data_IF_869797370023
#
_entry.id   IF_869797370023
#
_cell.length_a   1.000
_cell.length_b   1.000
_cell.length_c   1.000
_cell.angle_alpha   90.00
_cell.angle_beta   90.00
_cell.angle_gamma   90.00
#
_symmetry.space_group_name_H-M   'P 1'
#
loop_
_entity.id
_entity.type
_entity.pdbx_description
1 polymer ?
#
# COMPACT_ATOMS: atom_id res chain seq x y z
N UNK A 1 11.52 8.67 -5.74
CA UNK A 1 10.39 7.48 -5.44
C UNK A 1 10.31 7.38 -4.00
N UNK A 2 8.69 7.48 -4.37
CA UNK A 2 8.36 7.24 -2.99
C UNK A 2 8.14 5.80 -2.41
N UNK A 3 8.45 5.69 -0.90
CA UNK A 3 7.94 3.93 -0.81
C UNK A 3 7.10 4.03 0.84
N UNK A 4 7.32 2.85 0.67
CA UNK A 4 5.90 2.54 2.04
C UNK A 4 6.57 0.93 2.40
N UNK A 5 6.50 1.28 3.87
CA UNK A 5 6.36 -0.40 4.51
C UNK A 5 5.21 -1.20 4.72
N UNK A 6 4.87 -2.15 4.37
CA UNK A 6 3.92 -3.14 4.12
C UNK A 6 3.77 -4.04 5.74
N UNK A 7 3.40 -4.37 6.48
CA UNK A 7 3.28 -5.47 7.12
C UNK A 7 2.13 -6.09 7.68
N UNK A 8 2.25 -7.54 7.64
CA UNK A 8 1.02 -8.34 8.27
C UNK A 8 1.17 -8.76 9.11
N UNK A 9 0.09 -8.65 10.12
CA UNK A 9 -0.35 -8.95 11.43
C UNK A 9 1.15 -8.62 12.33
N UNK A 10 1.29 -7.23 11.77
CA UNK A 10 2.14 -6.65 12.41
C UNK A 10 3.66 -6.82 12.03
N UNK A 11 3.72 -7.66 11.11
CA UNK A 11 5.54 -8.33 10.82
C UNK A 11 5.62 -7.49 9.25
N UNK A 12 6.87 -7.13 9.55
CA UNK A 12 6.99 -6.52 8.02
C UNK A 12 6.93 -7.83 7.14
N UNK A 13 6.62 -7.13 5.97
CA UNK A 13 6.30 -7.71 4.70
C UNK A 13 7.13 -7.71 3.82
N UNK A 14 7.52 -6.47 3.37
CA UNK A 14 7.96 -6.03 2.41
C UNK A 14 7.71 -4.46 2.12
N UNK A 15 7.50 -4.22 0.87
CA UNK A 15 7.50 -2.62 0.55
C UNK A 15 7.00 -2.26 -0.72
N UNK A 16 5.97 -1.36 -0.85
CA UNK A 16 5.19 -0.76 -2.02
C UNK A 16 6.10 0.59 -2.50
N UNK A 17 6.34 0.38 -3.88
CA UNK A 17 7.43 1.44 -4.32
C UNK A 17 6.34 1.89 -5.35
N UNK A 18 6.88 3.46 -5.23
CA UNK A 18 5.91 4.38 -6.62
C UNK A 18 7.62 4.39 -7.40
N UNK A 19 7.78 3.61 -8.48
CA UNK A 19 8.65 4.28 -9.04
C UNK A 19 8.15 5.36 -10.40
N UNK A 20 7.13 5.63 -10.91
CA UNK A 20 6.87 6.34 -11.52
C UNK A 20 5.01 6.64 -11.29
N UNK A 21 4.78 8.17 -10.80
CA UNK A 21 3.96 8.32 -9.94
C UNK A 21 2.43 8.17 -11.30
N UNK A 22 1.75 7.46 -10.77
CA UNK A 22 0.13 7.17 -11.35
C UNK A 22 0.41 6.13 -12.69
N UNK A 23 2.03 5.59 -12.73
CA UNK A 23 2.08 4.80 -14.02
C UNK A 23 2.77 3.43 -13.31
N UNK A 24 3.61 3.60 -12.50
CA UNK A 24 4.52 2.58 -12.56
C UNK A 24 4.83 2.07 -10.91
N UNK A 25 4.12 1.01 -10.23
CA UNK A 25 4.13 0.87 -8.70
C UNK A 25 4.50 -1.06 -8.81
N UNK A 26 5.77 -0.75 -7.89
CA UNK A 26 6.15 -2.11 -7.64
C UNK A 26 6.12 -3.06 -6.17
N UNK A 27 5.49 -4.20 -5.83
CA UNK A 27 5.17 -4.18 -4.32
C UNK A 27 6.45 -5.50 -4.13
N UNK A 28 7.39 -5.67 -3.33
CA UNK A 28 8.68 -6.32 -3.28
C UNK A 28 8.50 -7.12 -2.17
N UNK A 29 8.44 -8.53 -1.68
CA UNK A 29 8.38 -9.21 -0.33
C UNK A 29 10.09 -9.06 0.09
N UNK A 30 10.24 -8.64 1.66
CA UNK A 30 11.28 -9.04 1.60
C UNK A 30 12.23 -10.29 1.41
N UNK A 31 13.02 -10.31 0.91
CA UNK A 31 14.35 -11.59 0.70
C UNK A 31 14.18 -12.53 2.29
N UNK A 32 13.55 -13.89 2.03
CA UNK A 32 13.10 -14.76 3.40
C UNK A 32 11.92 -14.44 3.85
N UNK A 33 11.08 -13.52 3.53
CA UNK A 33 9.70 -13.29 4.11
C UNK A 33 8.68 -14.73 4.19
N UNK A 34 8.48 -15.32 5.23
CA UNK A 34 7.82 -16.30 5.46
C UNK A 34 6.89 -16.30 6.35
N UNK A 35 5.88 -14.95 6.59
CA UNK A 35 5.12 -15.14 7.11
C UNK A 35 3.13 -15.07 5.98
N UNK A 36 2.70 -14.35 6.24
CA UNK A 36 1.08 -14.75 5.05
C UNK A 36 0.99 -13.62 4.14
N UNK A 37 0.68 -14.23 3.07
CA UNK A 37 1.08 -13.08 2.25
C UNK A 37 -0.24 -11.93 2.42
N UNK A 38 0.46 -10.70 1.76
CA UNK A 38 -0.33 -9.64 2.03
C UNK A 38 -1.79 -9.51 1.41
N UNK A 39 -1.90 -10.46 0.05
CA UNK A 39 -3.45 -10.54 -0.41
C UNK A 39 -3.42 -11.72 -1.36
N UNK A 40 -4.16 -12.41 -1.71
CA UNK A 40 -4.53 -13.79 -2.11
C UNK A 40 -3.65 -13.07 -3.69
N UNK A 41 -3.94 -12.40 -3.99
CA UNK A 41 -3.34 -12.00 -5.60
C UNK A 41 -2.10 -11.67 -5.47
N UNK A 42 -1.33 -11.81 -4.63
CA UNK A 42 -0.05 -11.49 -4.36
C UNK A 42 0.33 -12.30 -3.37
N UNK A 43 0.37 -13.43 -3.77
CA UNK A 43 1.22 -14.87 -3.19
C UNK A 43 2.43 -14.45 -2.77
N UNK A 44 3.56 -15.32 -1.79
CA UNK A 44 4.61 -15.36 -1.47
C UNK A 44 5.82 -16.04 -2.29
N UNK A 45 4.85 -16.84 -3.22
CA UNK A 45 6.19 -17.42 -3.76
C UNK A 45 6.43 -16.91 -5.05
N UNK A 46 6.08 -15.55 -5.18
CA UNK A 46 6.51 -14.61 -5.96
C UNK A 46 6.83 -13.34 -5.17
N UNK A 47 8.00 -13.17 -5.86
CA UNK A 47 8.60 -11.64 -4.44
C UNK A 47 8.43 -10.60 -5.07
N UNK A 48 8.42 -10.40 -6.27
CA UNK A 48 8.42 -8.89 -7.21
C UNK A 48 7.15 -8.90 -7.41
N UNK A 49 6.37 -7.80 -7.88
CA UNK A 49 5.09 -7.92 -8.36
C UNK A 49 5.16 -6.24 -8.97
N UNK A 50 4.89 -6.19 -10.22
CA UNK A 50 4.67 -4.83 -10.97
C UNK A 50 3.30 -4.40 -11.46
N UNK A 51 2.82 -3.13 -11.64
CA UNK A 51 1.60 -2.89 -12.27
C UNK A 51 1.74 -1.62 -12.69
N UNK A 52 1.07 -1.29 -13.81
CA UNK A 52 1.01 -0.04 -14.36
C UNK A 52 0.32 1.01 -13.88
N UNK A 53 -0.45 0.41 -12.81
CA UNK A 53 -1.14 1.43 -11.94
C UNK A 53 -1.03 1.28 -10.76
N UNK A 54 -2.05 2.22 -9.38
CA UNK A 54 -2.16 1.89 -8.35
C UNK A 54 -2.71 0.52 -8.25
N UNK A 55 -1.56 -0.69 -7.34
CA UNK A 55 -2.12 -1.77 -7.19
C UNK A 55 -3.25 -2.18 -6.66
N UNK A 56 -4.56 -3.22 -7.02
CA UNK A 56 -6.01 -3.06 -6.81
C UNK A 56 -5.98 -3.32 -5.88
N UNK A 57 -5.14 -4.12 -4.46
CA UNK A 57 -5.45 -4.72 -3.37
C UNK A 57 -5.36 -3.53 -2.66
N UNK A 58 -4.32 -2.70 -2.41
CA UNK A 58 -4.02 -1.78 -2.01
C UNK A 58 -5.22 -0.32 -2.12
N UNK A 59 -5.36 -0.45 -3.30
CA UNK A 59 -6.63 1.02 -4.02
C UNK A 59 -7.95 0.13 -2.90
N UNK A 60 -8.44 -1.31 -3.51
CA UNK A 60 -9.36 -1.59 -2.47
C UNK A 60 -9.33 -1.09 -0.84
N UNK A 61 -8.28 -0.84 -0.24
CA UNK A 61 -7.98 -0.59 1.11
C UNK A 61 -8.70 0.84 1.62
N UNK A 62 -8.37 1.67 0.32
CA UNK A 62 -8.60 3.06 0.60
C UNK A 62 -10.32 3.95 0.98
N UNK A 63 -10.22 4.55 1.90
CA UNK A 63 -11.25 5.21 2.17
C UNK A 63 -12.23 5.94 0.76
N UNK A 64 -13.68 5.65 1.02
CA UNK A 64 -14.39 6.00 -0.22
C UNK A 64 -15.40 6.90 0.03
N UNK A 65 -15.74 8.03 -1.14
CA UNK A 65 -17.27 8.61 -0.62
C UNK A 65 -16.74 9.70 0.81
N UNK A 66 -17.67 9.91 1.42
CA UNK A 66 -17.61 10.70 2.56
C UNK A 66 -16.01 10.77 3.31
N UNK A 67 -15.74 9.45 3.44
CA UNK A 67 -14.42 8.87 4.48
C UNK A 67 -13.33 10.03 3.61
N UNK A 68 -13.72 9.53 2.43
CA UNK A 68 -12.47 10.26 1.02
C UNK A 68 -12.22 11.47 1.25
N UNK A 69 -13.38 12.45 1.33
CA UNK A 69 -14.05 13.48 1.30
C UNK A 69 -12.97 13.59 2.68
N UNK A 70 -13.07 13.67 3.62
CA UNK A 70 -12.27 13.79 4.85
C UNK A 70 -10.99 13.92 4.93
N UNK A 71 -10.83 12.75 4.08
CA UNK A 71 -9.19 12.10 4.48
C UNK A 71 -8.92 13.51 3.82
N UNK A 72 -9.08 13.71 2.44
CA UNK A 72 -8.02 14.60 1.87
C UNK A 72 -8.21 16.07 2.08
N UNK A 73 -9.38 16.75 2.98
CA UNK A 73 -9.11 17.74 3.48
C UNK A 73 -8.79 17.76 4.55
N UNK A 74 -8.47 16.98 5.50
CA UNK A 74 -7.72 17.25 6.70
C UNK A 74 -6.50 16.75 6.87
N UNK A 75 -6.07 16.12 5.93
CA UNK A 75 -4.77 15.79 5.39
C UNK A 75 -4.11 16.70 4.26
N UNK A 76 -4.70 17.55 3.57
CA UNK A 76 -4.39 18.29 2.31
C UNK A 76 -3.86 17.59 1.40
N UNK A 77 -4.44 16.35 0.95
CA UNK A 77 -3.38 15.47 0.02
C UNK A 77 -4.66 15.56 -1.43
N UNK A 78 -3.95 15.79 -2.64
CA UNK A 78 -4.59 15.27 -3.97
C UNK A 78 -5.35 13.57 -3.72
N UNK A 79 -6.33 14.29 -4.61
CA UNK A 79 -7.62 12.54 -5.10
C UNK A 79 -6.76 11.79 -5.89
N UNK A 80 -6.03 12.38 -6.05
CA UNK A 80 -5.10 11.45 -7.22
C UNK A 80 -3.91 10.63 -6.43
N UNK A 81 -3.75 11.40 -5.52
CA UNK A 81 -2.40 10.17 -4.89
C UNK A 81 -2.29 9.33 -3.97
N UNK A 82 -2.78 8.21 -4.66
CA UNK A 82 -2.93 6.98 -3.85
C UNK A 82 -1.99 6.70 -3.00
N UNK A 83 -0.72 6.78 -2.81
CA UNK A 83 0.15 6.45 -2.09
C UNK A 83 -0.02 7.53 -0.86
N UNK A 84 -0.07 8.59 -1.11
CA UNK A 84 -0.05 9.29 0.19
C UNK A 84 -1.38 9.61 0.99
N UNK A 85 -2.18 8.90 -0.05
CA UNK A 85 -3.74 8.41 1.30
C UNK A 85 -3.31 7.38 1.72
N UNK A 86 -2.76 6.03 1.07
CA UNK A 86 -2.36 4.83 1.85
C UNK A 86 -1.62 4.95 3.26
N UNK A 87 -0.66 5.71 2.94
CA UNK A 87 0.47 6.60 3.90
C UNK A 87 -0.17 7.10 5.30
N UNK A 88 -1.08 7.92 5.32
CA UNK A 88 -1.93 8.41 5.80
C UNK A 88 -3.08 7.39 6.72
N UNK A 89 -3.76 6.85 6.12
CA UNK A 89 -4.52 5.57 6.47
C UNK A 89 -3.96 4.10 7.14
N UNK A 90 -2.75 4.21 6.67
CA UNK A 90 -1.88 3.07 6.96
C UNK A 90 -1.84 2.44 8.37
N UNK A 91 -2.46 2.53 9.03
CA UNK A 91 -2.31 2.18 10.58
C UNK A 91 -3.68 1.97 11.22
N UNK A 92 -4.93 2.23 10.13
CA UNK A 92 -6.49 2.47 10.25
C UNK A 92 -6.97 1.25 9.61
N UNK A 93 -6.15 0.21 8.77
CA UNK A 93 -6.76 -0.47 7.50
C UNK A 93 -7.00 -1.71 8.40
N UNK A 94 -8.48 -2.01 7.20
CA UNK A 94 -9.27 -3.40 7.48
C UNK A 94 -8.65 -4.03 7.47
N UNK A 95 -8.63 -5.49 8.65
CA UNK A 95 -7.69 -6.81 8.27
C UNK A 95 -6.34 -6.51 8.87
N UNK A 96 -5.29 -7.45 8.32
CA UNK A 96 -4.59 -8.22 8.93
C UNK A 96 -3.20 -6.74 8.48
N UNK A 97 -3.17 -6.05 7.14
CA UNK A 97 -2.15 -5.37 6.38
C UNK A 97 -2.39 -4.04 7.00
N UNK A 98 -1.09 -3.56 7.88
CA UNK A 98 -0.64 -1.85 7.80
C UNK A 98 0.46 -1.42 6.95
N UNK A 99 0.41 -0.10 7.03
CA UNK A 99 1.44 0.48 5.82
C UNK A 99 1.69 1.53 6.56
N UNK A 100 2.59 1.79 6.54
CA UNK A 100 3.71 2.94 7.22
C UNK A 100 4.06 3.84 6.41
N UNK A 101 5.06 4.88 6.41
CA UNK A 101 6.41 5.78 5.65
C UNK A 101 7.43 5.49 5.61
N UNK A 102 8.03 4.79 4.34
CA UNK A 102 9.56 4.00 4.54
C UNK A 102 10.43 4.52 5.54
N UNK A 103 10.10 6.14 6.30
CA UNK A 103 10.94 6.50 6.97
C UNK A 103 10.27 7.01 8.14
#
# INVERSE_FOLDING_TARGET
MRRARVFVDGKLAGELQELERGKHYRFVYLEGYKGSSVSLTMPTNQRIYDYDRFPPFFEGVLPEGVMLEALLRQSKLDRDDLLGQLIVVGQDLVGNVTVEAYE
#
